data_IF_724559748843
#
_entry.id   IF_724559748843
#
_cell.length_a   1.000
_cell.length_b   1.000
_cell.length_c   1.000
_cell.angle_alpha   90.00
_cell.angle_beta   90.00
_cell.angle_gamma   90.00
#
_symmetry.space_group_name_H-M   'P 1'
#
loop_
_entity.id
_entity.type
_entity.pdbx_description
1 polymer ?
#
# COMPACT_ATOMS: atom_id res chain seq x y z
N UNK A 1 -3.94 -5.75 -27.54
CA UNK A 1 -2.81 -4.94 -28.23
C UNK A 1 -1.96 -4.81 -26.23
N UNK A 2 -0.83 -6.19 -26.65
CA UNK A 2 -0.61 -5.93 -24.46
C UNK A 2 0.28 -5.34 -24.96
N UNK A 3 0.82 -4.08 -25.70
CA UNK A 3 1.63 -2.96 -25.07
C UNK A 3 0.85 -1.60 -24.59
N UNK A 4 -0.57 -1.22 -24.82
CA UNK A 4 -1.31 -0.71 -24.12
C UNK A 4 -1.50 -1.06 -22.96
N UNK A 5 -1.86 -2.41 -22.67
CA UNK A 5 -2.24 -2.84 -21.48
C UNK A 5 -0.84 -2.96 -20.15
N UNK A 6 0.44 -2.46 -20.90
CA UNK A 6 1.41 -2.87 -20.14
C UNK A 6 2.17 -1.14 -19.52
N UNK A 7 1.79 -0.38 -20.47
CA UNK A 7 1.58 0.95 -20.07
C UNK A 7 0.67 1.43 -18.95
N UNK A 8 -0.59 0.62 -18.68
CA UNK A 8 -1.27 0.98 -17.54
C UNK A 8 -0.54 0.27 -16.07
N UNK A 9 -0.02 -0.86 -16.56
CA UNK A 9 0.58 -1.89 -15.24
C UNK A 9 1.60 -1.20 -14.34
N UNK A 10 2.43 -0.06 -15.25
CA UNK A 10 3.82 0.25 -14.05
C UNK A 10 2.77 0.90 -12.85
N UNK A 11 1.97 1.17 -12.94
CA UNK A 11 1.26 1.96 -11.60
C UNK A 11 0.69 1.07 -10.68
N UNK A 12 -0.54 -0.32 -11.13
CA UNK A 12 -0.64 -1.05 -10.41
C UNK A 12 0.22 -2.03 -9.30
N UNK A 13 1.00 -2.93 -10.24
CA UNK A 13 1.79 -3.44 -9.64
C UNK A 13 3.29 -2.83 -8.71
N UNK A 14 3.72 -2.04 -8.90
CA UNK A 14 4.79 -1.21 -9.09
C UNK A 14 4.83 -0.69 -6.87
N UNK A 15 3.27 -0.43 -7.12
CA UNK A 15 2.65 0.07 -5.55
C UNK A 15 2.70 -0.19 -5.31
N UNK A 16 1.80 -1.66 -5.29
CA UNK A 16 1.14 -2.16 -4.74
C UNK A 16 2.39 -3.30 -3.92
N UNK A 17 3.49 -3.33 -5.07
CA UNK A 17 4.99 -4.59 -4.50
C UNK A 17 5.47 -3.13 -3.37
N UNK A 18 5.71 -2.36 -3.99
CA UNK A 18 6.17 -1.24 -2.35
C UNK A 18 5.29 -0.71 -1.46
N UNK A 19 3.49 -1.06 -1.60
CA UNK A 19 2.84 -0.95 -0.30
C UNK A 19 3.86 -2.39 0.28
N UNK A 20 2.98 -3.56 -0.29
CA UNK A 20 3.68 -5.11 0.46
C UNK A 20 5.32 -4.75 1.32
N UNK A 21 6.28 -4.35 0.74
CA UNK A 21 7.75 -4.22 1.16
C UNK A 21 7.42 -3.05 2.62
N UNK A 22 7.05 -1.81 1.88
CA UNK A 22 6.74 -1.13 3.18
C UNK A 22 6.43 -1.92 4.43
N UNK A 23 4.77 -2.31 4.17
CA UNK A 23 4.28 -3.23 5.18
C UNK A 23 5.10 -3.92 5.98
N UNK A 24 5.50 -5.20 5.36
CA UNK A 24 7.00 -5.94 5.73
C UNK A 24 7.75 -5.37 7.10
N UNK A 25 8.50 -4.01 5.94
CA UNK A 25 9.29 -3.52 6.70
C UNK A 25 8.89 -2.92 8.33
N UNK A 26 8.04 -2.42 8.22
CA UNK A 26 7.06 -1.96 9.36
C UNK A 26 6.80 -2.90 10.51
N UNK A 27 6.48 -4.21 9.77
CA UNK A 27 6.31 -5.44 10.65
C UNK A 27 7.51 -5.88 11.62
N UNK A 28 8.51 -5.92 10.95
CA UNK A 28 9.80 -6.23 10.98
C UNK A 28 10.52 -5.11 12.39
N UNK A 29 10.12 -4.04 12.10
CA UNK A 29 10.48 -2.83 13.33
C UNK A 29 9.61 -3.03 13.92
N UNK A 30 8.47 -3.72 14.75
CA UNK A 30 7.81 -4.34 15.63
C UNK A 30 6.31 -3.52 15.88
N UNK A 31 6.15 -2.49 14.50
CA UNK A 31 4.74 -2.42 14.11
C UNK A 31 3.58 -2.94 14.22
N UNK A 32 2.74 -2.69 14.44
CA UNK A 32 1.61 -3.92 13.83
C UNK A 32 0.23 -3.12 14.13
N UNK A 33 -0.90 -3.90 13.25
CA UNK A 33 -2.48 -3.25 13.06
C UNK A 33 -3.38 -4.29 14.03
N UNK A 34 -3.41 -4.90 15.20
CA UNK A 34 -4.09 -5.62 15.66
C UNK A 34 -5.28 -4.65 16.51
N UNK A 35 -4.44 -3.63 16.86
CA UNK A 35 -5.96 -2.33 17.51
C UNK A 35 -5.90 -1.09 16.76
N UNK A 36 -7.05 -0.59 17.22
CA UNK A 36 -7.18 0.49 15.91
C UNK A 36 -6.10 1.66 15.99
N UNK A 37 -5.67 1.93 17.22
CA UNK A 37 -4.12 3.20 17.60
C UNK A 37 -3.16 2.41 16.71
N UNK A 38 -2.89 1.17 17.08
CA UNK A 38 -1.81 0.49 16.47
C UNK A 38 -1.62 0.86 14.61
N UNK A 39 -2.98 0.19 13.91
CA UNK A 39 -3.38 0.90 12.77
C UNK A 39 -3.27 1.67 12.25
N UNK A 40 -3.79 2.94 13.08
CA UNK A 40 -3.77 4.42 12.31
C UNK A 40 -2.23 4.36 12.53
N UNK A 41 -1.47 4.19 13.40
CA UNK A 41 -0.16 4.49 13.19
C UNK A 41 0.69 4.47 12.16
N UNK A 42 0.34 2.58 12.19
CA UNK A 42 1.08 1.95 11.00
C UNK A 42 0.44 2.71 9.64
N UNK A 43 -0.63 2.75 9.19
CA UNK A 43 -1.11 3.22 8.06
C UNK A 43 -0.94 4.88 7.86
N UNK A 44 -0.63 5.72 8.96
CA UNK A 44 -0.15 6.67 8.63
C UNK A 44 1.65 7.12 8.46
N UNK A 45 2.51 5.94 8.90
CA UNK A 45 3.47 5.94 8.38
C UNK A 45 3.48 5.10 7.16
N UNK A 46 2.54 4.55 6.56
CA UNK A 46 2.94 3.48 5.34
C UNK A 46 2.84 4.39 4.10
N UNK A 47 1.60 6.01 4.68
CA UNK A 47 1.44 6.51 4.07
C UNK A 47 2.30 7.62 3.81
N UNK A 48 3.12 7.66 4.45
CA UNK A 48 4.21 9.32 4.89
C UNK A 48 5.28 8.13 3.62
N UNK A 49 5.38 6.88 3.94
CA UNK A 49 6.77 6.62 3.08
C UNK A 49 6.33 6.59 1.82
N UNK A 50 4.88 5.69 1.37
CA UNK A 50 5.08 5.80 -0.01
C UNK A 50 5.05 7.32 -0.78
N UNK A 51 4.43 8.19 0.01
CA UNK A 51 4.23 9.60 -0.59
C UNK A 51 5.78 10.14 -0.99
N UNK A 52 6.53 9.55 0.07
CA UNK A 52 8.42 9.78 -0.28
C UNK A 52 8.63 9.56 -1.22
N UNK A 53 8.27 8.15 -1.73
CA UNK A 53 8.50 7.48 -2.68
C UNK A 53 8.08 7.74 -3.96
N UNK A 54 7.07 9.01 -4.08
CA UNK A 54 6.53 9.49 -4.91
C UNK A 54 4.79 8.50 -5.39
N UNK A 55 4.89 7.35 -4.66
CA UNK A 55 3.43 5.91 -4.74
C UNK A 55 2.54 6.98 -4.41
N UNK A 56 1.15 6.75 -5.16
CA UNK A 56 0.31 7.51 -4.60
C UNK A 56 -0.66 6.52 -3.73
N UNK A 57 -1.22 7.00 -2.65
CA UNK A 57 -2.08 6.62 -1.36
C UNK A 57 -2.94 5.68 -1.44
N UNK A 58 -2.12 4.33 -1.33
CA UNK A 58 -3.01 2.75 -1.87
C UNK A 58 -3.98 2.93 -1.26
N UNK A 59 -4.87 3.63 -0.02
CA UNK A 59 -6.28 3.60 0.70
C UNK A 59 -7.28 4.61 -0.04
N UNK A 60 -6.59 4.98 -1.44
CA UNK A 60 -7.40 6.27 -1.68
C UNK A 60 -8.06 5.42 -3.03
N UNK A 61 -7.58 4.36 -3.51
CA UNK A 61 -8.49 3.66 -4.72
C UNK A 61 -9.18 2.06 -3.88
N UNK A 62 -9.15 1.96 -2.46
CA UNK A 62 -10.24 1.58 -1.96
C UNK A 62 -11.78 1.59 -1.52
N UNK A 63 -12.31 2.40 -2.57
CA UNK A 63 -13.77 3.26 -2.87
C UNK A 63 -14.19 2.48 -4.04
N UNK A 64 -13.64 1.15 -4.31
CA UNK A 64 -14.25 0.56 -5.60
C UNK A 64 -14.20 -0.84 -4.91
N UNK A 65 -14.93 -1.86 -4.68
CA UNK A 65 -14.80 -3.34 -4.62
C UNK A 65 -14.05 -4.21 -3.64
N UNK A 66 -14.32 -4.90 -2.93
CA UNK A 66 -14.15 -6.46 -2.17
C UNK A 66 -12.87 -6.41 -1.75
N UNK A 67 -13.13 -5.73 -0.04
CA UNK A 67 -12.38 -6.75 0.94
C UNK A 67 -12.49 -8.49 1.08
N UNK A 68 -11.68 -8.77 0.48
CA UNK A 68 -11.41 -10.11 0.85
C UNK A 68 -10.53 -10.33 2.16
N UNK A 69 -11.11 -10.65 3.30
CA UNK A 69 -10.78 -11.43 4.26
C UNK A 69 -9.47 -11.00 4.56
N UNK A 70 -8.32 -10.40 5.78
CA UNK A 70 -7.37 -10.74 6.90
C UNK A 70 -8.16 -11.55 7.78
#
# INVERSE_FOLDING_TARGET
>A
MILKEAQEFEKSFAERYAHMLIHGLLHLLGYDHVDARQREAMESLEKTLLISFGIDNPYEMLNGSRQVVQ
#
